data_IF_217058597376
#
_entry.id   IF_217058597376
#
_cell.length_a   1.000
_cell.length_b   1.000
_cell.length_c   1.000
_cell.angle_alpha   90.00
_cell.angle_beta   90.00
_cell.angle_gamma   90.00
#
_symmetry.space_group_name_H-M   'P 1'
#
loop_
_entity.id
_entity.type
_entity.pdbx_description
1 polymer ?
#
# COMPACT_ATOMS: atom_id res chain seq x y z
N UNK A 1 8.81 23.44 13.46
CA UNK A 1 8.68 22.06 12.24
C UNK A 1 10.44 21.72 13.08
N UNK A 2 10.48 21.21 14.26
CA UNK A 2 11.45 20.57 14.60
C UNK A 2 10.66 19.21 15.05
N UNK A 3 11.50 17.93 15.14
CA UNK A 3 10.91 16.89 15.32
C UNK A 3 12.15 16.42 16.48
N UNK A 4 11.71 15.36 17.65
CA UNK A 4 12.66 14.59 17.92
C UNK A 4 14.15 13.96 17.06
N UNK A 5 14.17 14.31 15.96
CA UNK A 5 15.63 13.64 15.24
C UNK A 5 16.95 13.54 16.09
N UNK A 6 16.94 13.34 17.36
CA UNK A 6 18.09 12.89 17.99
C UNK A 6 18.03 11.30 18.41
N UNK A 7 17.06 10.57 17.90
CA UNK A 7 16.35 9.18 17.52
C UNK A 7 16.72 8.14 16.19
N UNK A 8 16.84 8.99 14.92
CA UNK A 8 17.36 8.72 13.91
C UNK A 8 19.30 8.41 13.97
N UNK A 9 19.94 7.80 13.91
CA UNK A 9 20.98 7.49 13.69
C UNK A 9 21.60 6.28 13.49
N UNK A 10 23.04 6.09 12.68
CA UNK A 10 23.28 4.79 13.07
C UNK A 10 23.42 3.90 13.85
N UNK A 11 22.79 3.06 14.49
CA UNK A 11 22.75 2.52 15.72
C UNK A 11 21.73 2.73 17.07
N UNK A 12 21.07 3.23 16.51
CA UNK A 12 19.47 3.98 17.19
C UNK A 12 19.80 4.89 18.16
N UNK A 13 18.45 5.21 18.91
CA UNK A 13 18.26 6.27 19.86
C UNK A 13 19.29 6.48 20.78
N UNK A 14 19.98 5.51 21.29
CA UNK A 14 20.84 5.21 22.54
C UNK A 14 22.29 5.97 22.28
N UNK A 15 22.80 5.43 20.59
CA UNK A 15 24.30 6.19 20.83
C UNK A 15 24.13 7.72 21.15
N UNK A 16 23.28 8.58 20.97
CA UNK A 16 23.35 9.86 21.32
C UNK A 16 24.13 9.67 22.53
N UNK A 17 24.16 8.97 23.62
CA UNK A 17 24.47 9.13 24.95
C UNK A 17 25.94 8.76 25.07
N UNK A 18 26.57 8.16 23.73
CA UNK A 18 27.34 8.08 23.89
C UNK A 18 28.62 9.30 23.97
N UNK A 19 29.99 8.78 24.52
CA UNK A 19 31.07 10.03 24.69
C UNK A 19 32.12 9.63 24.06
N UNK A 20 32.66 10.30 22.70
CA UNK A 20 31.93 11.72 21.96
C UNK A 20 30.85 10.60 21.37
N UNK A 21 29.59 11.70 21.16
CA UNK A 21 28.49 11.70 20.14
C UNK A 21 29.00 11.31 18.88
N UNK A 22 29.43 10.27 18.30
CA UNK A 22 29.84 9.84 16.77
C UNK A 22 28.43 9.48 15.77
N UNK A 23 27.43 9.30 16.33
CA UNK A 23 26.36 8.49 15.47
C UNK A 23 25.07 9.51 15.29
N UNK A 24 25.34 10.87 15.32
CA UNK A 24 24.26 12.03 15.04
C UNK A 24 23.38 12.35 16.36
N UNK A 25 22.81 13.64 16.19
CA UNK A 25 22.20 13.93 17.73
C UNK A 25 20.74 14.28 17.38
N UNK A 26 20.17 14.97 15.90
CA UNK A 26 19.24 16.06 15.37
C UNK A 26 18.83 15.72 14.09
N UNK A 27 17.64 15.95 13.98
CA UNK A 27 17.38 15.82 12.46
C UNK A 27 15.62 16.63 12.71
N UNK A 28 15.24 17.49 11.48
CA UNK A 28 14.06 17.91 11.12
C UNK A 28 13.13 16.96 11.30
N UNK A 29 11.45 17.48 11.33
CA UNK A 29 10.62 16.56 11.59
C UNK A 29 10.21 16.12 10.33
N UNK A 30 9.72 15.00 10.23
CA UNK A 30 9.01 14.28 8.90
C UNK A 30 8.06 14.69 8.52
N UNK A 31 7.77 15.67 7.76
CA UNK A 31 6.72 16.21 7.22
C UNK A 31 5.46 15.15 6.02
N UNK A 32 4.64 14.60 6.83
CA UNK A 32 3.55 13.77 6.07
C UNK A 32 2.74 14.25 5.22
N UNK A 33 2.29 13.80 4.36
CA UNK A 33 1.10 14.98 3.25
C UNK A 33 0.45 15.78 3.65
N UNK A 34 -0.22 15.43 4.68
CA UNK A 34 -1.37 16.01 5.80
C UNK A 34 -0.51 17.56 6.00
N UNK A 35 0.79 17.52 6.87
CA UNK A 35 1.27 18.77 7.19
C UNK A 35 1.85 19.22 6.05
N UNK A 36 2.18 18.28 5.14
CA UNK A 36 2.64 19.65 3.81
C UNK A 36 1.60 20.30 3.38
N UNK A 37 0.54 19.92 2.63
CA UNK A 37 -0.79 20.30 2.86
C UNK A 37 -1.07 21.45 3.76
N UNK A 38 -1.17 20.97 4.97
CA UNK A 38 -1.53 22.60 5.61
C UNK A 38 -0.48 23.58 6.09
N UNK A 39 0.96 23.12 5.79
CA UNK A 39 1.72 24.22 5.36
C UNK A 39 2.14 25.24 3.59
N UNK A 40 1.15 24.58 3.12
CA UNK A 40 1.27 25.20 1.51
C UNK A 40 2.64 24.80 1.11
N UNK A 41 2.81 23.35 1.62
CA UNK A 41 4.32 23.18 0.66
C UNK A 41 4.14 22.30 -0.70
N UNK A 42 2.80 21.81 -0.66
CA UNK A 42 2.30 21.03 -1.59
C UNK A 42 0.91 21.98 -2.27
N UNK A 43 0.63 22.09 -3.31
CA UNK A 43 -0.43 22.81 -3.75
C UNK A 43 -1.48 21.76 -4.06
N UNK A 44 -2.60 22.36 -3.41
CA UNK A 44 -4.13 21.00 -3.68
C UNK A 44 -4.36 20.35 -4.85
N UNK A 45 -4.04 20.63 -5.88
CA UNK A 45 -4.26 19.77 -7.57
C UNK A 45 -3.29 19.06 -7.80
N UNK A 46 -2.08 19.13 -7.04
CA UNK A 46 -0.97 17.63 -6.70
C UNK A 46 -1.40 16.77 -6.11
N UNK A 47 -2.61 16.51 -5.25
CA UNK A 47 -2.73 15.57 -4.55
C UNK A 47 -4.16 15.31 -4.97
N UNK A 48 -4.85 13.66 -5.12
CA UNK A 48 -5.82 13.10 -5.50
C UNK A 48 -6.73 12.88 -4.50
N UNK A 49 -8.01 14.26 -4.29
CA UNK A 49 -8.74 14.06 -3.61
C UNK A 49 -10.25 13.37 -3.77
N UNK A 50 -10.58 12.26 -3.19
CA UNK A 50 -11.84 11.00 -3.09
C UNK A 50 -12.55 11.26 -1.92
N UNK A 51 -13.97 11.34 -2.34
CA UNK A 51 -14.89 10.93 -1.40
C UNK A 51 -15.30 9.23 -1.20
N UNK A 52 -15.29 9.00 0.54
CA UNK A 52 -15.39 7.69 0.40
C UNK A 52 -16.82 6.99 -0.43
N UNK A 53 -17.96 7.91 0.06
CA UNK A 53 -19.33 7.48 -0.45
C UNK A 53 -19.51 7.32 -1.94
N UNK A 54 -18.52 8.32 -2.57
CA UNK A 54 -19.00 8.58 -4.25
C UNK A 54 -18.03 7.05 -4.58
N UNK A 55 -17.16 6.57 -3.95
CA UNK A 55 -16.60 5.56 -4.74
C UNK A 55 -17.27 3.94 -4.87
N UNK A 56 -18.13 4.06 -3.76
CA UNK A 56 -19.29 3.01 -4.36
C UNK A 56 -19.80 3.27 -6.03
N UNK A 57 -20.34 4.65 -6.20
CA UNK A 57 -20.55 4.98 -7.32
C UNK A 57 -19.89 4.67 -8.53
N UNK A 58 -18.76 5.49 -8.29
CA UNK A 58 -17.89 5.93 -9.55
C UNK A 58 -17.38 4.43 -9.82
N UNK A 59 -16.89 3.52 -8.67
CA UNK A 59 -16.03 2.31 -9.10
C UNK A 59 -14.31 2.91 -8.16
N UNK A 60 -13.65 2.04 -8.59
CA UNK A 60 -12.23 1.94 -7.85
C UNK A 60 -11.61 3.27 -8.46
N UNK A 61 -10.68 3.88 -7.75
CA UNK A 61 -9.90 4.69 -8.16
C UNK A 61 -8.79 4.40 -8.81
N UNK A 62 -7.88 4.32 -9.43
CA UNK A 62 -6.26 4.01 -9.72
C UNK A 62 -5.30 5.10 -10.10
N UNK A 63 -4.36 5.38 -9.36
CA UNK A 63 -3.49 6.58 -9.99
C UNK A 63 -2.10 6.14 -9.32
N UNK A 64 -1.34 7.04 -9.95
CA UNK A 64 0.04 7.01 -9.56
C UNK A 64 0.80 8.04 -8.85
N UNK A 65 1.31 7.56 -7.59
CA UNK A 65 2.21 8.54 -6.33
C UNK A 65 3.44 8.57 -6.70
N UNK A 66 3.96 9.83 -6.67
CA UNK A 66 5.57 9.60 -6.63
C UNK A 66 6.05 9.77 -5.40
N UNK A 67 7.09 9.63 -4.84
CA UNK A 67 8.19 9.97 -3.89
C UNK A 67 7.88 11.30 -3.34
N UNK A 68 7.51 10.70 -1.80
CA UNK A 68 6.99 12.39 -1.58
C UNK A 68 7.88 13.59 -1.02
N UNK A 69 9.26 13.15 -1.61
CA UNK A 69 10.72 13.72 -1.40
C UNK A 69 10.84 15.11 -2.62
N UNK A 70 9.94 14.92 -3.87
CA UNK A 70 10.00 15.15 -4.90
C UNK A 70 8.89 15.66 -5.41
N UNK A 71 8.91 16.68 -6.52
CA UNK A 71 7.86 17.27 -7.21
C UNK A 71 7.07 16.09 -8.25
N UNK A 72 5.92 15.81 -8.03
CA UNK A 72 4.92 14.76 -8.59
C UNK A 72 5.73 14.89 -10.03
N UNK A 73 6.38 13.51 -10.66
CA UNK A 73 6.36 13.51 -12.10
C UNK A 73 5.29 13.62 -12.89
N UNK A 74 5.09 13.60 -14.24
CA UNK A 74 3.95 14.17 -15.04
C UNK A 74 3.33 13.13 -14.93
N UNK A 75 1.68 13.19 -14.50
CA UNK A 75 0.56 12.67 -14.90
C UNK A 75 0.75 11.71 -13.37
N UNK A 76 1.67 12.06 -12.32
CA UNK A 76 0.88 11.50 -11.07
C UNK A 76 0.66 12.63 -9.85
N UNK A 77 0.75 12.02 -8.53
CA UNK A 77 0.22 12.66 -7.67
C UNK A 77 1.46 12.46 -6.28
N UNK A 78 1.75 13.64 -5.45
CA UNK A 78 2.09 13.77 -4.42
C UNK A 78 1.73 12.73 -3.29
N UNK A 79 0.04 12.62 -3.48
CA UNK A 79 -0.48 11.69 -2.69
C UNK A 79 -2.15 11.59 -3.20
N UNK A 80 -2.85 10.89 -2.44
CA UNK A 80 -4.19 10.15 -2.24
C UNK A 80 -4.74 10.46 -0.91
N UNK A 81 -6.01 11.48 -0.99
CA UNK A 81 -6.93 11.88 -0.14
C UNK A 81 -8.29 10.93 -0.24
N UNK A 82 -8.62 10.11 1.19
CA UNK A 82 -9.90 10.13 0.50
C UNK A 82 -10.59 10.07 2.06
N UNK A 83 -11.14 11.32 2.02
CA UNK A 83 -12.36 12.00 2.76
C UNK A 83 -13.57 11.06 3.15
N UNK A 84 -13.50 10.86 4.80
CA UNK A 84 -14.18 10.02 5.54
C UNK A 84 -15.84 10.88 5.94
N UNK A 85 -16.38 11.39 4.34
CA UNK A 85 -17.37 11.97 4.24
C UNK A 85 -18.81 10.73 3.74
N UNK A 86 -20.12 11.49 4.26
CA UNK A 86 -21.25 10.80 4.25
C UNK A 86 -22.27 11.28 5.27
N UNK A 87 -22.73 9.51 5.51
CA UNK A 87 -23.81 10.09 6.99
C UNK A 87 -22.49 9.70 8.38
N UNK A 88 -23.28 10.59 9.29
CA UNK A 88 -22.15 10.45 10.65
C UNK A 88 -22.72 8.88 11.40
N UNK A 89 -21.68 8.39 11.77
CA UNK A 89 -20.38 8.74 12.09
C UNK A 89 -19.59 8.89 10.82
N UNK A 90 -19.01 9.79 10.93
CA UNK A 90 -17.70 9.86 9.34
C UNK A 90 -16.89 8.72 9.55
N UNK A 91 -15.76 8.44 10.40
CA UNK A 91 -15.40 7.46 11.19
C UNK A 91 -15.93 6.76 11.80
N UNK A 92 -15.95 5.45 11.23
CA UNK A 92 -16.81 4.18 11.86
C UNK A 92 -15.81 3.36 12.58
N UNK A 93 -14.39 3.72 12.65
CA UNK A 93 -14.09 2.63 13.08
C UNK A 93 -14.09 2.22 15.07
N UNK A 94 -14.40 1.38 14.97
CA UNK A 94 -15.41 1.22 16.70
C UNK A 94 -13.41 1.51 17.81
N UNK A 95 -14.58 1.99 18.96
CA UNK A 95 -13.68 2.43 19.58
C UNK A 95 -13.00 1.36 20.45
N UNK A 96 -11.67 1.75 20.92
CA UNK A 96 -10.94 0.56 21.93
C UNK A 96 -9.79 0.88 22.84
N UNK A 97 -9.43 0.66 23.89
CA UNK A 97 -8.78 1.49 24.90
C UNK A 97 -7.27 1.13 25.06
N UNK A 98 -6.33 1.95 24.61
CA UNK A 98 -4.91 2.25 24.67
C UNK A 98 -4.33 1.55 25.92
N UNK A 99 -5.07 1.63 26.99
CA UNK A 99 -4.14 0.72 28.02
C UNK A 99 -4.41 -1.19 27.89
N UNK A 100 -5.70 -1.47 27.13
CA UNK A 100 -5.15 -2.93 27.05
C UNK A 100 -5.15 -3.00 25.87
N UNK A 101 -4.88 -2.48 24.80
CA UNK A 101 -4.71 -2.76 23.30
C UNK A 101 -3.06 -1.26 22.86
N UNK A 102 -2.15 -2.01 22.92
CA UNK A 102 -0.93 -0.46 22.50
C UNK A 102 -1.21 -0.56 21.38
N UNK A 103 -1.95 -0.97 20.24
CA UNK A 103 -2.62 -0.98 18.97
C UNK A 103 -3.64 0.62 18.70
N UNK A 104 -4.50 0.30 19.92
CA UNK A 104 -5.80 1.38 19.85
C UNK A 104 -5.28 2.42 19.58
N UNK A 105 -5.94 3.49 18.57
CA UNK A 105 -5.69 4.24 18.33
C UNK A 105 -7.21 5.20 19.49
N UNK A 106 -7.60 4.86 20.48
CA UNK A 106 -8.41 5.32 21.26
C UNK A 106 -9.84 5.44 20.62
N UNK A 107 -10.59 6.13 21.06
CA UNK A 107 -12.04 6.41 20.43
C UNK A 107 -11.79 7.67 18.99
N UNK A 108 -11.37 6.51 17.53
CA UNK A 108 -11.21 7.31 16.90
C UNK A 108 -12.40 8.47 16.06
N UNK A 109 -11.38 9.71 15.89
CA UNK A 109 -12.38 10.18 14.75
C UNK A 109 -11.92 11.14 13.81
N UNK A 110 -11.13 10.35 12.69
CA UNK A 110 -10.71 10.97 11.85
C UNK A 110 -10.89 11.35 10.68
N UNK A 111 -10.82 12.16 9.78
CA UNK A 111 -11.70 12.77 8.94
C UNK A 111 -11.16 12.07 7.74
N UNK A 112 -10.07 11.76 7.34
CA UNK A 112 -9.71 11.55 5.75
C UNK A 112 -8.21 10.17 5.93
N UNK A 113 -8.31 9.05 5.44
CA UNK A 113 -6.89 8.74 4.74
C UNK A 113 -5.97 9.79 3.70
N UNK A 114 -4.66 9.36 4.30
CA UNK A 114 -3.63 9.51 3.07
C UNK A 114 -2.94 8.46 2.70
N UNK A 115 -2.95 8.71 1.50
CA UNK A 115 -1.44 7.66 0.77
C UNK A 115 -0.65 8.91 0.33
N UNK A 116 0.76 8.24 0.87
CA UNK A 116 2.00 9.06 0.17
C UNK A 116 2.86 7.62 0.36
N UNK A 117 4.09 7.83 -0.79
CA UNK A 117 4.83 7.08 -0.98
C UNK A 117 6.48 7.62 -0.30
N UNK A 118 7.34 6.75 0.14
CA UNK A 118 8.25 7.22 1.00
C UNK A 118 9.38 6.49 0.30
N UNK A 119 10.40 7.30 -0.59
CA UNK A 119 11.91 6.78 -0.84
C UNK A 119 12.72 7.55 0.31
N UNK A 120 13.53 6.71 0.43
CA UNK A 120 14.94 7.31 1.22
C UNK A 120 16.16 8.11 0.34
N UNK A 121 15.15 8.91 -0.47
CA UNK A 121 16.05 10.10 -0.59
C UNK A 121 15.49 11.58 -0.14
N UNK A 122 16.09 12.39 0.05
CA UNK A 122 16.08 13.89 0.65
C UNK A 122 15.87 13.90 2.29
N UNK A 123 14.86 14.14 2.60
CA UNK A 123 14.70 13.95 4.07
C UNK A 123 14.44 12.22 4.57
N UNK A 124 13.68 11.56 3.67
CA UNK A 124 13.36 10.43 4.05
C UNK A 124 14.57 9.00 3.67
N UNK A 125 15.64 9.59 3.64
CA UNK A 125 16.86 8.66 3.46
C UNK A 125 17.58 8.23 5.14
N UNK A 126 16.49 9.06 6.26
CA UNK A 126 16.62 8.40 7.63
C UNK A 126 15.64 7.13 7.78
N UNK A 127 14.63 7.12 7.18
CA UNK A 127 13.58 6.42 7.26
C UNK A 127 14.25 4.82 6.92
N UNK A 128 13.82 3.83 7.11
CA UNK A 128 14.42 2.25 7.75
C UNK A 128 13.67 1.92 5.96
N UNK A 129 13.17 2.30 5.40
CA UNK A 129 12.70 1.50 4.35
C UNK A 129 11.85 2.70 3.24
N UNK A 130 11.63 1.83 1.93
CA UNK A 130 10.53 2.63 1.09
C UNK A 130 9.49 1.97 0.82
N UNK A 131 8.54 2.54 0.15
CA UNK A 131 7.05 2.18 0.35
C UNK A 131 5.99 3.02 0.00
N UNK A 132 4.51 2.46 0.33
CA UNK A 132 3.56 2.98 0.53
C UNK A 132 3.08 3.20 1.93
N UNK A 133 3.13 4.59 2.59
CA UNK A 133 2.42 4.81 3.68
C UNK A 133 1.19 4.99 3.64
N UNK A 134 0.15 4.86 4.59
CA UNK A 134 -1.06 4.95 4.39
C UNK A 134 -0.94 5.17 6.21
N UNK A 135 -2.07 6.56 6.23
CA UNK A 135 -2.51 6.95 7.37
C UNK A 135 -4.01 7.41 7.61
N UNK A 136 -4.76 7.20 8.77
CA UNK A 136 -5.70 8.03 9.04
C UNK A 136 -5.23 9.73 9.81
N UNK A 137 -6.06 10.65 9.36
CA UNK A 137 -5.77 11.66 9.43
C UNK A 137 -6.86 12.61 10.00
N UNK A 138 -6.29 14.15 10.93
CA UNK A 138 -7.56 14.74 10.89
C UNK A 138 -7.34 15.91 10.54
N UNK A 139 -8.62 16.97 10.24
CA UNK A 139 -8.22 18.24 9.54
C UNK A 139 -7.65 19.35 11.18
N UNK A 140 -8.70 19.17 12.09
CA UNK A 140 -7.92 19.88 13.14
C UNK A 140 -7.34 18.66 14.53
N UNK A 141 -6.10 19.29 15.08
CA UNK A 141 -5.78 18.50 16.49
C UNK A 141 -6.83 18.19 17.46
N UNK A 142 -7.16 17.24 18.05
CA UNK A 142 -8.31 16.68 19.29
C UNK A 142 -7.48 15.38 19.56
N UNK A 143 -8.71 15.35 20.38
CA UNK A 143 -8.25 13.91 21.90
C UNK A 143 -9.09 13.21 20.86
N UNK A 144 -7.79 11.99 20.54
CA UNK A 144 -9.03 10.36 20.62
C UNK A 144 -9.23 10.00 22.47
N UNK A 145 -10.54 9.91 22.16
CA UNK A 145 -11.20 9.76 23.59
C UNK A 145 -10.81 8.99 24.41
N UNK A 146 -11.47 8.64 25.44
CA UNK A 146 -11.35 7.74 26.38
C UNK A 146 -11.06 7.84 27.56
N UNK A 147 -10.56 6.75 28.77
CA UNK A 147 -10.41 6.75 29.94
C UNK A 147 -8.50 7.33 29.63
N UNK A 148 -8.39 6.61 28.88
CA UNK A 148 -6.75 6.83 28.28
C UNK A 148 -6.37 7.81 26.64
N UNK A 149 -7.51 8.02 26.30
CA UNK A 149 -7.02 9.33 25.23
C UNK A 149 -5.98 9.99 25.17
N UNK A 150 -5.53 9.91 23.93
CA UNK A 150 -4.16 10.95 23.95
C UNK A 150 -4.45 11.89 22.35
N UNK A 151 -3.70 12.95 22.60
CA UNK A 151 -4.06 14.05 20.88
C UNK A 151 -3.08 13.03 19.94
N UNK A 152 -3.84 13.15 19.17
CA UNK A 152 -3.55 12.73 17.35
C UNK A 152 -4.07 13.62 16.61
N UNK A 153 -3.30 14.01 15.04
CA UNK A 153 -3.56 14.15 14.11
C UNK A 153 -3.28 13.73 13.10
N UNK A 154 -2.05 12.85 12.81
CA UNK A 154 -1.84 11.42 12.27
C UNK A 154 -1.47 10.07 13.00
N UNK A 155 -2.15 9.39 12.39
CA UNK A 155 -2.12 7.70 12.88
C UNK A 155 -2.30 6.37 11.52
N UNK A 156 -0.41 6.40 11.76
CA UNK A 156 -0.35 5.61 10.64
C UNK A 156 -0.69 4.07 10.56
N UNK A 157 -1.09 3.45 9.90
CA UNK A 157 -1.73 2.13 9.57
C UNK A 157 -0.71 1.51 9.34
N UNK A 158 -0.54 0.17 10.27
CA UNK A 158 0.71 -0.74 10.16
C UNK A 158 0.69 -1.66 9.23
N UNK A 159 1.65 -2.10 8.03
CA UNK A 159 1.51 -3.23 7.35
C UNK A 159 1.64 -4.52 8.41
N UNK A 160 2.74 -4.26 9.40
CA UNK A 160 3.36 -5.35 10.33
C UNK A 160 2.56 -4.90 12.18
N UNK A 161 1.46 -4.97 11.92
CA UNK A 161 0.90 -4.49 13.22
C UNK A 161 1.44 -5.53 14.60
N UNK A 162 2.32 -6.54 14.01
CA UNK A 162 2.89 -7.77 14.69
C UNK A 162 3.91 -6.57 16.01
N UNK A 163 4.51 -7.26 16.54
CA UNK A 163 5.77 -7.13 17.36
C UNK A 163 7.05 -7.48 16.49
N UNK A 164 7.91 -5.97 16.00
CA UNK A 164 8.73 -5.75 15.18
C UNK A 164 10.24 -6.70 15.60
N UNK A 165 10.13 -7.53 16.85
CA UNK A 165 10.96 -8.22 17.05
C UNK A 165 12.29 -7.83 17.53
N UNK A 166 12.71 -6.33 17.28
CA UNK A 166 13.98 -5.63 17.51
C UNK A 166 14.31 -4.97 18.95
N UNK A 167 15.82 -5.51 18.76
CA UNK A 167 16.62 -4.79 20.30
C UNK A 167 16.47 -3.76 20.21
N UNK A 168 16.43 -3.48 21.50
CA UNK A 168 16.27 -1.74 21.71
C UNK A 168 18.01 -1.36 21.54
N UNK A 169 18.42 -1.79 23.21
CA UNK A 169 19.77 -2.14 23.31
C UNK A 169 20.41 -3.22 23.93
N UNK A 170 21.50 -3.52 23.80
CA UNK A 170 22.27 -4.26 25.43
C UNK A 170 22.91 -3.29 26.52
N UNK A 171 22.27 -3.95 27.65
CA UNK A 171 22.79 -3.99 28.98
C UNK A 171 24.35 -3.93 29.01
N UNK A 172 24.99 -3.49 30.13
CA UNK A 172 26.97 -3.33 30.10
C UNK A 172 26.73 -4.63 30.17
N UNK A 173 25.74 -5.90 30.71
CA UNK A 173 26.61 -7.12 31.32
C UNK A 173 25.87 -7.75 29.89
N UNK A 174 25.79 -7.22 28.76
CA UNK A 174 25.42 -8.03 27.63
C UNK A 174 23.93 -8.63 27.64
N UNK A 175 23.05 -8.84 28.43
CA UNK A 175 21.62 -8.63 27.76
C UNK A 175 21.25 -7.74 27.23
N UNK A 176 20.07 -8.58 26.19
CA UNK A 176 19.63 -7.67 25.21
C UNK A 176 18.11 -7.71 25.70
N UNK A 177 17.50 -6.23 25.35
CA UNK A 177 16.33 -5.88 25.74
C UNK A 177 15.63 -5.23 24.41
N UNK A 178 14.65 -6.06 24.17
CA UNK A 178 13.49 -5.70 23.11
C UNK A 178 13.07 -4.85 23.27
N UNK A 179 12.55 -4.02 22.07
CA UNK A 179 11.67 -3.34 22.29
C UNK A 179 10.02 -3.66 22.54
N UNK A 180 9.42 -2.45 22.70
CA UNK A 180 7.74 -2.78 23.64
C UNK A 180 7.28 -2.44 21.98
N UNK A 181 6.13 -3.08 21.90
CA UNK A 181 4.81 -3.12 20.89
C UNK A 181 4.35 -1.80 20.70
N UNK A 182 4.58 -0.61 21.92
CA UNK A 182 3.92 1.09 21.78
C UNK A 182 4.93 1.57 21.37
N UNK A 183 6.14 1.22 21.24
CA UNK A 183 7.36 2.10 20.92
C UNK A 183 7.04 2.17 19.32
N UNK A 184 7.14 3.89 19.02
CA UNK A 184 7.26 4.18 17.71
C UNK A 184 8.08 3.50 16.48
N UNK A 185 9.39 3.07 17.13
CA UNK A 185 9.96 2.50 16.11
C UNK A 185 9.18 0.69 15.68
N UNK A 186 8.40 0.53 16.08
CA UNK A 186 7.45 -0.35 15.61
C UNK A 186 6.78 -0.24 14.64
N UNK A 187 6.41 1.54 13.82
CA UNK A 187 6.67 1.35 12.32
C UNK A 187 7.53 1.53 11.77
N UNK A 188 8.97 0.69 12.23
CA UNK A 188 9.71 0.84 11.02
C UNK A 188 9.81 -0.21 9.75
N UNK A 189 8.72 -0.90 10.07
CA UNK A 189 8.55 -1.64 9.19
C UNK A 189 6.73 -1.75 8.60
N UNK A 190 6.15 -0.76 8.59
CA UNK A 190 5.32 -0.47 8.58
C UNK A 190 4.59 -0.06 7.17
N UNK A 191 5.37 0.43 6.07
CA UNK A 191 4.82 0.51 4.39
C UNK A 191 4.89 -0.72 3.86
N UNK A 192 3.75 -0.42 3.06
CA UNK A 192 3.07 -1.45 2.22
C UNK A 192 4.15 -1.70 0.83
N UNK A 193 4.45 -2.70 0.41
CA UNK A 193 5.10 -3.03 -1.11
C UNK A 193 3.73 -3.57 -2.36
N UNK A 194 4.39 -2.97 -3.19
CA UNK A 194 3.50 -4.13 -4.33
C UNK A 194 4.61 -5.43 -4.35
N UNK A 195 3.69 -6.31 -4.96
CA UNK A 195 4.10 -7.94 -4.73
C UNK A 195 3.64 -8.73 -4.24
N UNK A 196 4.41 -9.86 -4.43
CA UNK A 196 3.98 -11.18 -3.47
C UNK A 196 5.87 -11.24 -2.74
N UNK A 197 6.03 -11.53 -1.75
CA UNK A 197 7.10 -12.31 -0.27
C UNK A 197 8.56 -10.57 -1.10
N UNK A 198 7.52 -9.30 -0.70
CA UNK A 198 8.03 -8.15 -0.73
C UNK A 198 8.52 -7.88 0.70
N UNK A 199 8.28 -8.96 1.94
CA UNK A 199 8.44 -8.38 2.67
C UNK A 199 7.21 -7.55 3.68
N UNK A 200 6.54 -7.42 2.84
CA UNK A 200 5.08 -6.10 3.11
C UNK A 200 3.97 -7.04 3.06
N UNK A 201 2.83 -6.14 3.34
CA UNK A 201 1.63 -6.43 2.76
C UNK A 201 1.36 -5.22 1.47
N UNK A 202 0.71 -5.80 0.75
CA UNK A 202 0.26 -5.23 -0.47
C UNK A 202 -1.37 -4.31 -0.74
N UNK A 203 -1.62 -4.43 0.64
CA UNK A 203 -3.38 -4.26 0.61
C UNK A 203 -3.98 -3.90 1.79
N UNK A 204 -4.60 -3.24 2.26
CA UNK A 204 -5.11 -3.29 2.98
C UNK A 204 -7.03 -2.55 3.13
N UNK A 205 -7.44 -3.59 4.13
CA UNK A 205 -9.08 -3.30 4.42
C UNK A 205 -9.12 -2.96 5.37
N UNK A 206 -10.35 -1.84 5.27
CA UNK A 206 -10.87 -1.16 6.51
C UNK A 206 -12.57 -1.53 6.28
N UNK A 207 -12.74 -2.80 7.28
CA UNK A 207 -14.26 -3.35 6.90
C UNK A 207 -15.14 -2.01 7.55
N UNK A 208 -15.13 -1.18 9.04
CA UNK A 208 -15.98 -0.11 9.62
C UNK A 208 -15.87 0.86 8.65
N UNK A 209 -14.83 1.35 7.68
CA UNK A 209 -14.99 2.55 6.86
C UNK A 209 -15.22 1.71 5.77
N UNK A 210 -15.66 0.68 5.23
CA UNK A 210 -16.05 0.07 4.10
C UNK A 210 -15.20 0.51 2.92
N UNK A 211 -13.79 0.66 2.88
CA UNK A 211 -12.53 1.07 2.54
C UNK A 211 -11.80 0.11 1.64
N UNK A 212 -11.02 -0.47 0.84
CA UNK A 212 -10.06 -1.36 0.38
C UNK A 212 -8.83 -0.65 -0.24
N UNK A 213 -7.61 -0.54 -0.14
CA UNK A 213 -6.17 0.44 -0.58
C UNK A 213 -5.60 -0.68 -1.28
N UNK A 214 -4.99 -0.58 -1.85
CA UNK A 214 -4.09 -1.37 -2.74
C UNK A 214 -2.75 -0.94 -3.63
N UNK A 215 -1.67 -1.68 -3.36
CA UNK A 215 -0.53 -1.22 -3.62
C UNK A 215 0.11 -2.35 -4.87
N UNK A 216 -0.81 -1.86 -5.94
CA UNK A 216 -0.87 -2.49 -7.34
C UNK A 216 0.57 -2.70 -8.03
N UNK A 217 1.22 -1.75 -8.04
CA UNK A 217 2.52 -2.01 -8.90
C UNK A 217 3.80 -0.60 -8.51
N UNK A 218 4.58 -1.04 -8.98
CA UNK A 218 6.00 0.00 -8.79
C UNK A 218 6.51 0.09 -9.70
N UNK A 219 7.14 1.91 -10.37
CA UNK A 219 7.77 1.78 -11.19
C UNK A 219 8.92 2.65 -10.81
N UNK A 220 10.17 2.62 -11.29
CA UNK A 220 11.27 3.62 -11.13
C UNK A 220 11.76 4.33 -12.05
N UNK A 221 12.10 5.46 -12.46
CA UNK A 221 12.58 6.48 -13.95
C UNK A 221 13.61 6.18 -13.34
N UNK A 222 14.58 6.94 -15.00
CA UNK A 222 16.19 7.01 -14.98
C UNK A 222 16.51 7.02 -13.91
N UNK A 223 16.26 8.48 -13.31
CA UNK A 223 16.58 9.49 -12.08
C UNK A 223 16.86 8.47 -11.06
N UNK A 224 16.01 7.49 -11.29
CA UNK A 224 16.17 6.06 -9.43
C UNK A 224 14.91 6.80 -8.78
N UNK A 225 13.79 7.45 -9.02
CA UNK A 225 12.90 7.83 -7.87
C UNK A 225 11.30 6.70 -8.26
N UNK A 226 11.27 6.85 -7.41
CA UNK A 226 10.09 5.74 -7.17
C UNK A 226 7.95 5.94 -7.52
N UNK A 227 8.07 5.90 -8.03
CA UNK A 227 5.98 5.90 -8.25
C UNK A 227 5.50 4.38 -8.34
N UNK A 228 4.56 4.82 -7.49
CA UNK A 228 3.28 3.60 -6.73
C UNK A 228 2.35 3.70 -7.60
N UNK A 229 1.66 2.64 -8.28
CA UNK A 229 0.28 2.83 -8.70
C UNK A 229 -0.55 2.22 -7.44
N UNK A 230 -1.95 2.82 -7.33
CA UNK A 230 -2.28 2.50 -5.90
C UNK A 230 -3.99 2.44 -6.59
N UNK A 231 -4.27 1.53 -6.14
CA UNK A 231 -6.17 1.67 -5.98
C UNK A 231 -6.78 1.70 -4.84
N UNK A 232 -7.92 2.56 -5.24
CA UNK A 232 -9.00 2.74 -3.76
C UNK A 232 -10.05 2.48 -3.94
N UNK A 233 -10.70 1.27 -3.29
CA UNK A 233 -11.90 0.97 -3.85
C UNK A 233 -13.18 1.21 -2.43
N UNK A 234 -14.26 1.01 -2.61
CA UNK A 234 -15.44 0.69 -1.74
C UNK A 234 -15.56 -0.50 -1.41
N UNK A 235 -16.35 -0.82 -0.26
CA UNK A 235 -16.55 -2.38 -0.20
C UNK A 235 -18.26 -1.87 -0.33
N UNK A 236 -19.05 -1.17 -0.98
CA UNK A 236 -20.38 -1.02 -0.65
C UNK A 236 -20.68 -0.88 -2.18
N UNK A 237 -19.50 -0.57 -2.77
CA UNK A 237 -20.15 -0.88 -4.56
C UNK A 237 -18.41 -0.20 -5.66
N UNK A 238 -18.96 -0.86 -6.82
CA UNK A 238 -17.94 -0.94 -8.09
C UNK A 238 -18.23 -0.33 -8.89
N UNK A 239 -19.42 0.87 -9.06
CA UNK A 239 -19.52 1.60 -9.98
C UNK A 239 -20.72 0.74 -10.98
N UNK A 240 -21.08 1.69 -12.60
CA UNK A 240 -21.28 0.72 -13.31
C UNK A 240 -20.82 0.19 -14.38
N UNK A 241 -19.49 0.09 -14.40
CA UNK A 241 -19.00 -0.14 -15.30
C UNK A 241 -19.20 -1.97 -15.91
N UNK A 242 -18.95 -2.35 -17.21
CA UNK A 242 -18.96 -3.78 -17.66
C UNK A 242 -18.14 -3.95 -17.10
N UNK A 243 -18.02 -5.18 -16.65
CA UNK A 243 -16.58 -6.26 -16.44
C UNK A 243 -16.22 -7.49 -17.36
N UNK A 244 -15.70 -7.37 -17.79
CA UNK A 244 -14.95 -8.58 -18.64
C UNK A 244 -13.64 -8.64 -18.65
N UNK A 245 -13.22 -10.15 -18.60
CA UNK A 245 -11.93 -10.06 -18.97
C UNK A 245 -11.44 -11.92 -19.92
N UNK A 246 -10.44 -11.98 -20.47
CA UNK A 246 -9.59 -13.10 -20.98
C UNK A 246 -9.05 -13.28 -21.04
N UNK A 247 -8.42 -14.81 -20.72
CA UNK A 247 -6.41 -14.81 -20.36
C UNK A 247 -6.48 -16.17 -21.50
N UNK A 248 -5.30 -15.79 -22.11
CA UNK A 248 -4.61 -16.50 -23.21
C UNK A 248 -3.26 -16.91 -22.60
N UNK A 249 -3.05 -18.30 -23.20
CA UNK A 249 -2.02 -19.22 -22.18
C UNK A 249 -0.90 -18.86 -22.93
N UNK A 250 0.36 -19.21 -22.53
CA UNK A 250 1.42 -18.80 -22.88
C UNK A 250 1.43 -19.73 -24.80
N UNK A 251 2.34 -19.13 -25.16
CA UNK A 251 2.67 -19.84 -26.60
C UNK A 251 4.12 -20.56 -26.21
N UNK A 252 5.17 -20.21 -25.26
CA UNK A 252 5.92 -21.10 -25.06
C UNK A 252 5.70 -22.58 -24.26
N UNK A 253 5.58 -23.40 -24.38
CA UNK A 253 5.55 -24.74 -24.07
C UNK A 253 6.75 -25.40 -23.38
N UNK A 254 7.86 -24.95 -23.80
CA UNK A 254 9.20 -25.34 -22.52
C UNK A 254 9.91 -24.16 -22.48
N UNK A 255 10.50 -24.09 -21.17
CA UNK A 255 11.49 -23.51 -20.54
C UNK A 255 12.74 -24.05 -20.47
N UNK A 256 14.28 -23.47 -20.81
CA UNK A 256 14.80 -23.73 -21.05
C UNK A 256 15.64 -24.00 -19.54
N UNK A 257 16.39 -25.58 -19.27
CA UNK A 257 16.76 -26.01 -18.44
C UNK A 257 15.73 -26.24 -17.15
N UNK A 258 15.69 -25.98 -15.73
CA UNK A 258 14.92 -26.95 -14.84
C UNK A 258 14.07 -25.57 -14.16
N UNK A 259 14.55 -24.46 -14.71
CA UNK A 259 13.53 -23.26 -14.01
C UNK A 259 13.21 -22.05 -15.04
N UNK A 260 12.30 -21.10 -15.27
CA UNK A 260 12.20 -19.69 -15.85
C UNK A 260 10.96 -19.44 -15.81
N UNK A 261 10.27 -18.47 -16.99
CA UNK A 261 9.21 -17.58 -16.87
C UNK A 261 8.44 -18.43 -18.22
N UNK A 262 7.32 -18.26 -17.55
CA UNK A 262 6.18 -18.24 -18.57
C UNK A 262 5.36 -17.20 -18.39
N UNK A 263 4.63 -16.49 -19.56
CA UNK A 263 4.11 -15.56 -20.08
C UNK A 263 2.80 -15.70 -20.01
N UNK A 264 1.59 -15.61 -19.51
CA UNK A 264 -0.03 -15.38 -19.39
C UNK A 264 -0.46 -14.33 -19.71
N UNK A 265 -1.25 -13.86 -20.66
CA UNK A 265 -1.77 -12.90 -21.35
C UNK A 265 -3.24 -12.73 -20.78
N UNK A 266 -3.39 -11.45 -20.15
CA UNK A 266 -4.84 -10.75 -19.51
C UNK A 266 -4.87 -9.92 -20.19
N UNK A 267 -6.26 -9.60 -20.94
CA UNK A 267 -7.11 -8.67 -21.66
C UNK A 267 -8.47 -7.99 -20.98
N UNK A 268 -8.24 -6.80 -20.38
CA UNK A 268 -9.90 -6.38 -19.75
C UNK A 268 -10.61 -6.23 -21.07
N UNK A 269 -11.42 -6.60 -21.11
CA UNK A 269 -12.91 -6.40 -22.66
C UNK A 269 -14.07 -5.77 -21.92
N UNK A 270 -14.33 -5.20 -20.64
CA UNK A 270 -15.05 -4.46 -19.89
C UNK A 270 -15.26 -3.43 -21.02
N UNK A 271 -16.46 -3.18 -20.76
CA UNK A 271 -16.63 -1.64 -21.17
C UNK A 271 -16.74 -0.26 -20.34
N UNK A 272 -15.85 0.44 -20.45
CA UNK A 272 -16.10 1.65 -19.61
C UNK A 272 -17.77 2.28 -19.42
N UNK A 273 -17.54 2.73 -18.32
CA UNK A 273 -18.95 3.56 -17.57
C UNK A 273 -19.02 5.16 -17.92
N UNK A 274 -19.36 6.05 -18.00
CA UNK A 274 -19.79 7.05 -18.19
C UNK A 274 -19.67 7.84 -16.38
N UNK A 275 -18.88 8.58 -15.96
CA UNK A 275 -19.28 8.68 -14.43
C UNK A 275 -19.54 10.11 -13.98
N UNK A 276 -19.90 10.99 -13.53
CA UNK A 276 -20.21 12.38 -13.38
C UNK A 276 -18.80 12.95 -12.19
N UNK A 277 -18.60 13.60 -13.47
CA UNK A 277 -17.14 14.31 -12.74
C UNK A 277 -17.17 15.19 -11.85
N UNK A 278 -18.10 15.62 -11.30
CA UNK A 278 -18.82 16.39 -9.95
C UNK A 278 -18.48 14.82 -8.83
N UNK A 279 -18.83 13.54 -8.44
CA UNK A 279 -18.94 12.97 -7.37
C UNK A 279 -17.77 13.05 -6.73
N UNK A 280 -16.64 13.20 -7.23
CA UNK A 280 -15.18 13.47 -6.37
C UNK A 280 -14.93 15.25 -6.16
N UNK A 281 -14.30 15.39 -4.92
CA UNK A 281 -13.27 16.91 -4.95
C UNK A 281 -13.06 17.50 -6.13
N UNK A 282 -12.42 16.56 -7.28
CA UNK A 282 -12.07 16.95 -8.49
C UNK A 282 -12.85 15.99 -9.15
N UNK A 283 -12.25 16.71 -11.21
CA UNK A 283 -12.59 15.76 -12.00
C UNK A 283 -11.48 14.71 -12.33
N UNK A 284 -12.68 13.30 -11.42
CA UNK A 284 -11.05 12.25 -11.41
C UNK A 284 -11.60 11.23 -12.80
N UNK A 285 -12.60 11.49 -13.73
CA UNK A 285 -13.07 10.53 -14.85
C UNK A 285 -11.57 9.89 -15.12
N UNK A 286 -10.36 10.48 -15.44
CA UNK A 286 -9.28 9.55 -15.89
C UNK A 286 -8.41 8.66 -14.88
N UNK A 287 -9.20 8.64 -13.79
CA UNK A 287 -8.70 7.49 -12.75
C UNK A 287 -9.34 6.72 -12.63
N UNK A 288 -10.85 6.53 -13.32
CA UNK A 288 -11.91 5.65 -12.72
C UNK A 288 -11.95 4.01 -14.18
N UNK A 289 -12.83 3.41 -14.41
CA UNK A 289 -12.91 2.67 -14.96
C UNK A 289 -12.05 1.61 -15.40
N UNK A 290 -10.61 1.47 -14.70
CA UNK A 290 -9.75 0.67 -14.43
C UNK A 290 -10.33 -0.49 -13.93
N UNK A 291 -9.75 -1.82 -13.88
CA UNK A 291 -10.22 -2.92 -13.29
C UNK A 291 -8.73 -3.41 -12.52
N UNK A 292 -8.96 -4.05 -11.36
CA UNK A 292 -8.38 -4.55 -10.12
C UNK A 292 -8.49 -5.95 -10.13
N UNK A 293 -7.50 -6.64 -10.98
CA UNK A 293 -7.77 -8.35 -11.07
C UNK A 293 -6.09 -8.93 -9.84
N UNK A 294 -7.04 -9.72 -9.37
CA UNK A 294 -6.24 -10.92 -8.45
C UNK A 294 -5.72 -12.27 -8.71
N UNK A 295 -4.22 -12.54 -8.55
CA UNK A 295 -3.50 -13.85 -9.97
C UNK A 295 -3.34 -14.59 -8.61
N UNK A 296 -3.73 -16.18 -9.03
CA UNK A 296 -3.51 -16.95 -8.20
C UNK A 296 -3.10 -18.01 -9.09
N UNK A 297 -1.81 -18.33 -8.96
CA UNK A 297 -1.37 -19.92 -9.70
C UNK A 297 -1.57 -21.11 -8.89
N UNK A 298 -1.64 -22.50 -9.64
CA UNK A 298 -1.56 -23.58 -8.71
C UNK A 298 -0.88 -24.47 -9.94
N UNK A 299 -0.13 -25.40 -9.25
CA UNK A 299 0.32 -26.62 -10.28
C UNK A 299 0.00 -28.06 -9.37
N UNK A 300 -0.10 -28.98 -10.38
CA UNK A 300 -0.58 -30.67 -10.03
C UNK A 300 0.19 -31.58 -9.58
N UNK A 301 1.47 -31.17 -10.23
CA UNK A 301 2.66 -32.62 -10.55
C UNK A 301 3.81 -32.26 -9.09
N UNK A 302 3.82 -33.05 -8.13
CA UNK A 302 4.71 -33.38 -7.28
C UNK A 302 6.41 -33.34 -7.79
N UNK A 303 7.13 -32.11 -7.38
CA UNK A 303 8.53 -32.14 -7.90
C UNK A 303 8.44 -30.77 -8.67
N UNK A 304 7.31 -29.99 -9.16
CA UNK A 304 7.25 -28.28 -9.86
C UNK A 304 6.91 -27.71 -8.31
N UNK A 305 7.50 -26.00 -8.79
CA UNK A 305 6.31 -25.30 -8.21
C UNK A 305 6.44 -23.92 -9.01
N UNK A 306 5.14 -23.18 -8.67
CA UNK A 306 4.91 -22.14 -9.67
C UNK A 306 4.60 -21.48 -8.67
N UNK A 307 5.12 -19.91 -9.16
CA UNK A 307 4.98 -18.69 -8.06
C UNK A 307 4.92 -17.26 -9.19
N UNK A 308 4.19 -16.13 -8.66
CA UNK A 308 3.64 -15.14 -9.24
C UNK A 308 4.87 -13.83 -8.40
N UNK A 309 5.09 -13.02 -9.27
CA UNK A 309 5.70 -11.66 -8.44
C UNK A 309 4.94 -11.10 -8.14
N UNK A 310 3.60 -10.87 -8.50
CA UNK A 310 2.35 -9.97 -8.39
C UNK A 310 1.49 -10.65 -7.63
N UNK A 311 0.45 -10.28 -6.99
CA UNK A 311 -0.78 -10.66 -6.82
C UNK A 311 -1.82 -9.93 -7.45
N UNK A 312 -1.84 -8.77 -7.76
CA UNK A 312 -2.69 -7.83 -8.36
C UNK A 312 -1.80 -7.35 -9.91
N UNK A 313 -3.01 -6.83 -10.41
CA UNK A 313 -2.76 -6.03 -11.59
C UNK A 313 -4.14 -5.70 -12.16
N UNK A 314 -3.75 -4.54 -12.68
CA UNK A 314 -4.62 -3.34 -13.07
C UNK A 314 -4.79 -3.15 -14.61
N UNK A 315 -5.95 -3.25 -15.06
CA UNK A 315 -6.08 -2.74 -16.68
C UNK A 315 -7.00 -1.93 -16.76
N UNK A 316 -7.04 -1.22 -17.86
CA UNK A 316 -7.85 -0.10 -18.15
C UNK A 316 -9.01 -0.73 -19.25
N UNK A 317 -10.09 -0.65 -19.81
CA UNK A 317 -11.06 -1.81 -20.41
C UNK A 317 -10.20 -1.04 -22.11
N UNK A 318 -10.05 -2.65 -22.67
CA UNK A 318 -9.29 -3.10 -24.15
C UNK A 318 -7.90 -3.05 -23.44
N UNK A 319 -7.40 -2.84 -22.16
CA UNK A 319 -5.57 -2.98 -21.79
C UNK A 319 -5.33 -4.50 -22.11
N UNK A 320 -4.27 -4.82 -22.34
CA UNK A 320 -3.32 -6.26 -21.98
C UNK A 320 -2.50 -5.89 -21.41
N UNK A 321 -2.01 -7.32 -20.64
CA UNK A 321 -1.08 -6.95 -19.76
C UNK A 321 -0.49 -8.44 -19.73
N UNK A 322 0.79 -8.91 -20.22
CA UNK A 322 1.94 -9.92 -19.69
C UNK A 322 2.37 -10.56 -18.48
N UNK A 323 1.38 -11.41 -17.93
CA UNK A 323 1.75 -11.83 -16.52
C UNK A 323 2.75 -13.15 -16.38
N UNK A 324 4.33 -12.76 -15.98
CA UNK A 324 5.26 -13.89 -15.52
C UNK A 324 4.78 -14.02 -14.51
N UNK A 325 4.84 -15.75 -15.07
CA UNK A 325 4.66 -16.84 -13.92
C UNK A 325 6.24 -17.81 -13.79
N UNK A 326 6.62 -17.88 -12.73
CA UNK A 326 8.09 -18.34 -12.22
C UNK A 326 7.72 -19.82 -11.99
N UNK A 327 8.37 -21.04 -12.93
CA UNK A 327 8.62 -22.26 -12.79
C UNK A 327 9.39 -22.54 -12.77
N UNK A 328 9.77 -23.55 -11.74
CA UNK A 328 11.17 -24.51 -11.21
C UNK A 328 10.72 -25.94 -11.11
N UNK A 329 11.49 -26.57 -11.40
CA UNK A 329 11.25 -28.32 -11.37
C UNK A 329 12.69 -29.17 -10.69
N UNK A 330 12.24 -29.73 -9.59
CA UNK A 330 13.10 -30.34 -8.85
C UNK A 330 13.94 -31.02 -9.85
N UNK A 331 15.06 -31.87 -9.78
CA UNK A 331 16.00 -33.06 -10.67
C UNK A 331 15.26 -34.14 -10.76
N UNK A 332 15.13 -35.22 -11.51
CA UNK A 332 14.65 -36.31 -10.85
C UNK A 332 13.13 -36.73 -11.80
N UNK A 333 12.14 -35.75 -11.42
CA UNK A 333 11.15 -35.82 -11.73
C UNK A 333 10.32 -35.66 -13.20
N UNK A 334 9.56 -35.87 -13.44
CA UNK A 334 8.35 -35.57 -14.95
C UNK A 334 8.69 -34.16 -15.60
N UNK A 335 9.21 -33.79 -16.82
CA UNK A 335 9.64 -32.77 -17.64
C UNK A 335 8.15 -32.09 -17.96
N UNK A 336 7.36 -32.67 -17.51
CA UNK A 336 5.74 -31.99 -17.90
C UNK A 336 5.34 -31.69 -16.73
N UNK A 337 4.48 -30.21 -16.18
CA UNK A 337 3.73 -29.71 -15.40
C UNK A 337 2.25 -29.58 -16.12
N UNK A 338 1.25 -29.77 -15.24
CA UNK A 338 0.33 -28.61 -15.17
C UNK A 338 -0.41 -27.73 -14.76
N UNK A 339 -0.04 -26.29 -15.29
CA UNK A 339 -0.50 -25.03 -14.39
C UNK A 339 -2.09 -25.19 -14.87
N UNK A 340 -2.23 -24.38 -13.14
CA UNK A 340 -3.76 -23.33 -13.35
C UNK A 340 -3.47 -22.13 -13.03
N UNK A 341 -3.81 -21.30 -14.01
CA UNK A 341 -3.27 -20.09 -13.02
C UNK A 341 -5.11 -19.31 -13.55
N UNK A 342 -5.41 -18.89 -12.38
CA UNK A 342 -6.57 -17.86 -12.32
C UNK A 342 -6.27 -16.41 -12.24
N UNK A 343 -7.80 -15.49 -12.29
CA UNK A 343 -7.73 -14.46 -12.47
C UNK A 343 -9.08 -14.07 -11.80
N UNK A 344 -9.22 -13.33 -11.06
CA UNK A 344 -10.67 -13.00 -10.65
C UNK A 344 -10.54 -10.92 -9.88
N UNK A 345 -11.45 -10.72 -10.38
CA UNK A 345 -11.75 -9.34 -10.55
C UNK A 345 -12.37 -8.84 -8.84
N UNK A 346 -11.87 -7.79 -8.03
CA UNK A 346 -12.21 -7.65 -7.07
C UNK A 346 -13.40 -6.69 -6.82
N UNK A 347 -13.62 -5.98 -8.10
CA UNK A 347 -14.64 -4.91 -8.82
C UNK A 347 -16.01 -6.16 -8.60
N UNK A 348 -16.12 -7.36 -9.22
CA UNK A 348 -17.11 -8.15 -9.25
C UNK A 348 -16.57 -9.61 -8.71
N UNK A 349 -16.79 -10.47 -7.80
CA UNK A 349 -16.37 -11.61 -7.23
C UNK A 349 -16.79 -12.55 -7.93
N UNK A 350 -18.05 -12.60 -8.58
CA UNK A 350 -18.06 -13.68 -9.28
C UNK A 350 -17.92 -14.19 -10.92
N UNK A 351 -16.72 -13.25 -10.84
CA UNK A 351 -16.27 -12.70 -12.42
C UNK A 351 -14.70 -13.63 -12.18
N UNK A 352 -14.41 -14.67 -12.08
CA UNK A 352 -13.49 -15.68 -11.93
C UNK A 352 -13.14 -16.39 -13.20
N UNK A 353 -11.97 -16.55 -14.13
CA UNK A 353 -11.44 -17.75 -15.23
C UNK A 353 -9.87 -18.43 -14.92
N UNK A 354 -10.57 -19.53 -15.24
CA UNK A 354 -9.14 -19.97 -14.99
C UNK A 354 -8.49 -20.50 -16.57
N UNK A 355 -7.35 -20.66 -16.89
CA UNK A 355 -6.66 -21.44 -17.79
C UNK A 355 -5.66 -22.12 -17.38
N UNK A 356 -5.52 -23.51 -18.17
CA UNK A 356 -4.57 -24.40 -17.49
C UNK A 356 -3.65 -24.64 -18.68
N UNK A 357 -2.32 -24.25 -18.33
CA UNK A 357 -1.13 -24.74 -19.74
C UNK A 357 -0.60 -25.84 -19.39
#
# INVERSE_FOLDING_TARGET
>A
MMDRGSFNGPGGPHMRWVVPAAMGAAMPAGLMLRNKMTNGFIAKNQVLTLSREDLAVSGPVLACVTAREVEPLPGTFAGIIVRLDGAEPHDRTPADDPATNPLSSGIPNYDFYSVEVVQRIGYDSFCPDNGVLLARNKDKESRNGGPNGFNCFNWVIDAHPEDINKVDYNKPDGERIMRTIADYRQLNDALFHAGLNSGSQFEWEDKPNRLHFYVIDIQQNDDGIISYKIGVRSLDGSGQQKRDFIIKPPTIKKIRGNAGYVFFTVTNTGEPSATDPSLHYQNTSRWLNSEIYRLSVKVEDNGWSAQLINGLISLEPGETAEVPVYQERIKGVSRKAKVTFTVQSECDFSLIKSCKY
#
